data_IF_388160014129
#
_entry.id   IF_388160014129
#
_cell.length_a   1.000
_cell.length_b   1.000
_cell.length_c   1.000
_cell.angle_alpha   90.00
_cell.angle_beta   90.00
_cell.angle_gamma   90.00
#
_symmetry.space_group_name_H-M   'P 1'
#
loop_
_entity.id
_entity.type
_entity.pdbx_description
1 polymer ?
#
# COMPACT_ATOMS: atom_id res chain seq x y z
N UNK A 1 8.17 17.36 -11.81
CA UNK A 1 9.76 17.61 -12.35
C UNK A 1 10.64 16.07 -12.25
N UNK A 2 11.35 16.09 -13.24
CA UNK A 2 12.40 14.65 -12.87
C UNK A 2 13.86 15.43 -13.62
N UNK A 3 14.44 15.22 -12.53
CA UNK A 3 16.33 15.87 -12.78
C UNK A 3 17.01 14.11 -12.36
N UNK A 4 18.41 14.24 -13.26
CA UNK A 4 19.46 13.83 -13.18
C UNK A 4 20.68 14.58 -13.40
N UNK A 5 21.42 14.12 -12.38
CA UNK A 5 22.74 14.88 -12.40
C UNK A 5 22.54 16.49 -12.07
N UNK A 6 21.34 16.73 -11.58
CA UNK A 6 20.62 18.23 -11.38
C UNK A 6 20.16 19.11 -12.28
N UNK A 7 19.73 18.18 -13.75
CA UNK A 7 19.46 19.00 -15.08
C UNK A 7 18.24 18.32 -15.28
N UNK A 8 17.01 19.04 -15.55
CA UNK A 8 15.87 18.66 -15.70
C UNK A 8 15.81 17.98 -17.21
N UNK A 9 15.55 16.54 -16.74
CA UNK A 9 15.15 15.80 -18.09
C UNK A 9 13.88 16.23 -18.48
N UNK A 10 12.87 16.26 -17.14
CA UNK A 10 11.45 16.25 -17.91
C UNK A 10 10.74 17.38 -17.07
N UNK A 11 9.57 17.89 -17.45
CA UNK A 11 9.22 18.62 -16.03
C UNK A 11 7.77 18.27 -16.64
N UNK A 12 6.45 18.08 -16.23
CA UNK A 12 5.17 18.19 -16.24
C UNK A 12 3.93 19.21 -15.28
N UNK A 13 3.50 19.40 -15.79
CA UNK A 13 2.90 20.87 -15.20
C UNK A 13 1.33 21.17 -16.50
N UNK A 14 0.74 22.41 -16.39
CA UNK A 14 -0.11 22.68 -17.69
C UNK A 14 0.76 22.56 -18.81
N UNK A 15 1.69 22.51 -19.45
CA UNK A 15 2.61 22.13 -20.31
C UNK A 15 3.54 21.16 -19.85
N UNK A 16 3.93 20.22 -21.33
CA UNK A 16 5.21 19.76 -20.99
C UNK A 16 6.12 20.16 -21.16
N UNK A 17 7.56 20.22 -20.35
CA UNK A 17 8.91 20.58 -20.89
C UNK A 17 10.11 19.25 -21.16
N UNK A 18 10.37 18.91 -22.22
CA UNK A 18 11.68 18.02 -22.23
C UNK A 18 12.78 19.32 -21.80
N UNK A 19 13.57 18.48 -20.91
CA UNK A 19 15.02 19.37 -20.95
C UNK A 19 16.29 18.62 -21.43
N UNK A 20 17.09 18.05 -20.77
CA UNK A 20 18.49 17.95 -21.23
C UNK A 20 18.48 16.48 -21.30
N UNK A 21 18.32 15.98 -22.55
CA UNK A 21 18.25 14.42 -22.61
C UNK A 21 19.88 13.79 -22.82
N UNK A 22 20.75 14.57 -22.89
CA UNK A 22 21.65 14.45 -22.62
C UNK A 22 22.31 12.76 -21.32
N UNK A 23 21.55 13.68 -20.61
CA UNK A 23 21.89 13.06 -19.01
C UNK A 23 21.37 11.43 -18.98
N UNK A 24 19.72 11.40 -19.85
CA UNK A 24 19.92 10.04 -19.83
C UNK A 24 20.16 9.49 -21.43
N UNK A 25 21.11 9.59 -22.05
CA UNK A 25 21.80 8.84 -23.69
C UNK A 25 21.81 7.56 -23.33
N UNK A 26 22.42 6.90 -22.39
CA UNK A 26 22.61 5.79 -22.58
C UNK A 26 21.10 4.63 -22.44
N UNK A 27 19.78 5.32 -22.51
CA UNK A 27 18.58 4.83 -22.05
C UNK A 27 17.70 5.00 -23.27
N UNK A 28 18.06 5.69 -23.91
CA UNK A 28 17.49 5.73 -25.76
C UNK A 28 18.01 4.90 -26.60
N UNK A 29 17.28 4.49 -27.82
CA UNK A 29 17.59 3.56 -28.83
C UNK A 29 18.96 4.60 -29.92
N UNK A 30 19.07 5.94 -29.85
CA UNK A 30 19.91 6.52 -30.19
C UNK A 30 20.75 7.63 -29.79
N UNK A 31 21.88 7.76 -29.02
CA UNK A 31 22.44 8.37 -28.42
C UNK A 31 22.37 10.43 -29.33
N UNK A 32 22.41 10.25 -30.22
CA UNK A 32 22.05 11.29 -31.15
C UNK A 32 20.60 11.47 -30.85
N UNK A 33 19.54 11.27 -30.66
CA UNK A 33 18.11 11.48 -30.08
C UNK A 33 18.38 12.92 -29.21
N UNK A 34 19.31 12.22 -27.77
CA UNK A 34 19.84 13.18 -26.95
C UNK A 34 19.97 14.76 -27.40
N UNK A 35 20.44 14.69 -28.09
CA UNK A 35 20.80 16.20 -29.09
C UNK A 35 19.49 16.97 -30.82
N UNK A 36 18.95 15.89 -30.46
CA UNK A 36 17.68 16.61 -31.36
C UNK A 36 16.99 17.59 -31.11
N UNK A 37 16.84 18.69 -30.93
CA UNK A 37 16.01 19.63 -30.43
C UNK A 37 14.47 19.28 -31.27
N UNK A 38 14.34 18.97 -32.13
CA UNK A 38 13.15 19.01 -32.86
C UNK A 38 12.46 18.01 -31.95
N UNK A 39 13.14 17.12 -32.00
CA UNK A 39 12.19 15.48 -30.97
C UNK A 39 11.64 16.24 -29.96
N UNK A 40 12.57 17.05 -29.30
CA UNK A 40 11.65 17.40 -27.67
C UNK A 40 10.60 18.43 -28.37
N UNK A 41 10.35 19.22 -29.07
CA UNK A 41 9.33 19.94 -29.72
C UNK A 41 8.17 19.30 -29.57
N UNK A 42 8.45 17.79 -30.46
CA UNK A 42 7.73 17.16 -31.50
C UNK A 42 7.09 16.15 -30.15
N UNK A 43 7.84 15.89 -29.08
CA UNK A 43 7.37 15.41 -27.51
C UNK A 43 6.36 16.09 -27.14
N UNK A 44 7.18 17.30 -26.69
CA UNK A 44 6.22 18.37 -25.81
C UNK A 44 4.60 18.49 -26.51
N UNK A 45 4.71 18.64 -27.62
CA UNK A 45 2.95 18.60 -28.51
C UNK A 45 2.64 17.28 -28.56
N UNK A 46 3.03 16.60 -28.57
CA UNK A 46 2.38 15.21 -28.56
C UNK A 46 1.89 13.98 -27.67
N UNK A 47 2.44 14.62 -26.43
CA UNK A 47 2.36 13.70 -25.41
C UNK A 47 0.84 14.21 -24.75
N UNK A 48 0.22 13.33 -24.43
CA UNK A 48 -1.25 13.73 -23.38
C UNK A 48 -1.25 14.07 -22.09
N UNK A 49 -1.96 15.08 -21.50
CA UNK A 49 -1.50 15.18 -20.02
C UNK A 49 -1.66 14.02 -19.50
N UNK A 50 -2.55 13.46 -19.55
CA UNK A 50 -2.42 11.54 -18.51
C UNK A 50 -1.73 10.77 -19.83
N UNK A 51 -1.17 10.86 -20.25
CA UNK A 51 -0.31 9.88 -21.00
C UNK A 51 0.79 9.80 -20.10
N UNK A 52 1.56 8.49 -19.72
CA UNK A 52 2.61 8.36 -19.19
C UNK A 52 3.78 8.47 -20.22
N UNK A 53 5.04 8.54 -19.72
CA UNK A 53 6.11 9.22 -20.51
C UNK A 53 6.66 7.58 -21.31
N UNK A 54 6.35 6.76 -20.73
CA UNK A 54 7.08 5.28 -21.12
C UNK A 54 5.84 4.45 -21.84
N UNK A 55 4.71 4.82 -21.45
CA UNK A 55 3.88 3.93 -22.26
C UNK A 55 3.03 4.83 -23.45
N UNK A 56 3.44 5.98 -24.14
CA UNK A 56 2.86 6.46 -25.04
C UNK A 56 3.84 6.14 -26.48
N UNK A 57 3.36 6.91 -27.19
CA UNK A 57 4.79 7.13 -28.35
C UNK A 57 6.18 6.73 -28.05
N UNK A 58 6.28 7.61 -27.07
CA UNK A 58 7.56 8.24 -26.79
C UNK A 58 8.30 6.94 -25.96
N UNK A 59 7.75 5.99 -25.91
CA UNK A 59 8.37 4.39 -25.51
C UNK A 59 9.11 4.08 -26.67
N UNK A 60 8.66 4.43 -28.03
CA UNK A 60 9.46 4.57 -29.14
C UNK A 60 10.81 4.99 -28.98
N UNK A 61 11.50 6.09 -28.40
CA UNK A 61 12.67 6.82 -27.70
C UNK A 61 13.87 5.96 -27.05
N UNK A 62 13.10 5.11 -26.22
CA UNK A 62 13.77 4.57 -25.63
C UNK A 62 14.51 2.80 -26.06
N UNK A 63 15.16 2.53 -25.30
CA UNK A 63 15.87 1.22 -25.72
C UNK A 63 15.59 -0.08 -25.27
N UNK A 64 14.83 -0.98 -26.34
CA UNK A 64 13.28 -2.04 -26.25
C UNK A 64 13.94 -2.52 -25.07
N UNK A 65 14.88 -2.97 -24.61
CA UNK A 65 15.70 -3.81 -23.57
C UNK A 65 15.24 -2.83 -22.28
N UNK A 66 15.10 -1.60 -22.50
CA UNK A 66 14.25 -0.49 -21.15
C UNK A 66 13.09 -0.63 -21.04
N UNK A 67 12.58 -0.47 -21.67
CA UNK A 67 11.00 -0.42 -22.07
C UNK A 67 10.43 -1.57 -21.93
N UNK A 68 10.81 -3.10 -22.19
CA UNK A 68 10.73 -4.15 -21.52
C UNK A 68 10.62 -4.62 -20.27
N UNK A 69 12.01 -3.99 -19.83
CA UNK A 69 12.46 -3.92 -18.31
C UNK A 69 11.37 -3.50 -17.18
N UNK A 70 10.63 -2.00 -17.75
CA UNK A 70 9.90 -1.38 -17.47
C UNK A 70 8.17 -2.29 -17.15
N UNK A 71 8.00 -2.39 -18.54
CA UNK A 71 6.93 -2.80 -18.38
C UNK A 71 6.95 -4.70 -17.58
N UNK A 72 7.99 -5.28 -17.78
CA UNK A 72 7.81 -6.66 -17.11
C UNK A 72 7.96 -6.04 -15.34
N UNK A 73 8.37 -5.27 -15.03
CA UNK A 73 8.60 -4.83 -13.95
C UNK A 73 6.70 -4.38 -13.47
N UNK A 74 6.13 -3.34 -13.81
CA UNK A 74 4.88 -2.93 -13.85
C UNK A 74 3.76 -4.33 -13.94
N UNK A 75 4.19 -4.84 -14.68
CA UNK A 75 2.69 -6.28 -14.91
C UNK A 75 3.23 -7.70 -13.94
N UNK A 76 4.58 -7.72 -13.66
CA UNK A 76 4.89 -8.87 -12.89
C UNK A 76 5.12 -8.78 -11.19
N UNK A 77 6.06 -7.73 -11.14
CA UNK A 77 6.64 -6.83 -9.56
C UNK A 77 6.03 -5.91 -8.94
N UNK A 78 4.86 -5.32 -9.72
CA UNK A 78 4.28 -4.10 -9.07
C UNK A 78 2.94 -4.63 -8.44
N UNK A 79 2.24 -4.76 -7.22
CA UNK A 79 1.32 -5.69 -7.14
C UNK A 79 1.01 -4.80 -6.16
N UNK A 80 -1.03 -3.74 -6.59
CA UNK A 80 -1.52 -3.17 -5.70
C UNK A 80 -2.48 -3.82 -5.31
N UNK A 81 -3.10 -3.78 -4.01
CA UNK A 81 -4.15 -3.97 -3.74
C UNK A 81 -5.00 -3.07 -2.93
N UNK A 82 -5.74 -2.41 -2.95
CA UNK A 82 -6.79 -1.56 -3.09
C UNK A 82 -8.28 -1.73 -1.56
N UNK A 83 -8.18 -3.62 -2.37
CA UNK A 83 -9.73 -4.20 -1.16
C UNK A 83 -8.62 -5.51 -0.75
N UNK A 84 -8.02 -5.51 0.47
CA UNK A 84 -7.12 -6.90 0.90
C UNK A 84 -8.59 -7.65 1.16
N UNK A 85 -9.78 -7.29 1.49
CA UNK A 85 -10.80 -8.19 2.19
C UNK A 85 -11.70 -9.43 0.82
N UNK A 86 -11.35 -8.46 -0.51
CA UNK A 86 -11.96 -9.20 -1.98
C UNK A 86 -10.57 -9.90 -2.40
N UNK A 87 -9.49 -9.96 -1.99
CA UNK A 87 -8.12 -10.55 -2.66
C UNK A 87 -8.92 -12.35 -2.49
N UNK A 88 -9.20 -13.14 -3.09
CA UNK A 88 -9.00 -15.02 -3.31
C UNK A 88 -7.69 -14.44 -3.66
N UNK A 89 -6.91 -15.15 -3.25
CA UNK A 89 -5.70 -16.17 -3.87
C UNK A 89 -6.23 -17.14 -3.82
N UNK A 90 -6.62 -17.42 -4.97
CA UNK A 90 -6.45 -19.20 -5.81
C UNK A 90 -5.65 -19.70 -6.29
N UNK A 91 -4.90 -20.28 -5.89
CA UNK A 91 -4.05 -20.77 -6.53
C UNK A 91 -4.16 -21.35 -7.77
N UNK A 92 -3.69 -20.94 -8.62
CA UNK A 92 -4.22 -21.75 -10.40
C UNK A 92 -3.92 -22.95 -10.74
N UNK A 93 -2.95 -23.38 -9.90
CA UNK A 93 -2.21 -24.77 -9.83
C UNK A 93 -3.46 -25.71 -9.26
N UNK A 94 -4.73 -25.49 -8.76
CA UNK A 94 -5.86 -27.05 -8.71
C UNK A 94 -6.13 -27.13 -9.77
N UNK A 95 -6.04 -28.73 -10.03
CA UNK A 95 -6.67 -29.43 -11.00
C UNK A 95 -8.33 -28.88 -10.63
N UNK A 96 -8.98 -28.48 -11.67
CA UNK A 96 -10.37 -28.15 -11.81
C UNK A 96 -11.42 -28.73 -11.57
N UNK A 97 -10.67 -30.58 -11.53
CA UNK A 97 -11.63 -31.59 -10.88
C UNK A 97 -11.37 -31.81 -9.21
N UNK A 98 -10.37 -31.32 -8.61
CA UNK A 98 -10.09 -31.01 -7.36
C UNK A 98 -11.30 -29.91 -6.73
N UNK A 99 -12.09 -30.62 -5.84
CA UNK A 99 -13.18 -29.96 -5.30
C UNK A 99 -12.80 -29.21 -4.19
N UNK A 100 -11.64 -29.54 -3.57
CA UNK A 100 -11.10 -28.77 -2.44
C UNK A 100 -9.47 -28.32 -2.96
N UNK A 101 -9.16 -26.81 -2.45
CA UNK A 101 -7.98 -26.42 -2.91
C UNK A 101 -7.52 -25.96 -1.49
N UNK A 102 -6.56 -26.65 -0.57
CA UNK A 102 -5.76 -26.48 0.53
C UNK A 102 -4.51 -25.40 0.41
N UNK A 103 -5.25 -24.45 1.24
CA UNK A 103 -4.00 -23.24 1.46
C UNK A 103 -2.76 -24.00 2.02
N UNK A 104 -1.67 -23.51 0.66
CA UNK A 104 -0.31 -23.67 1.19
C UNK A 104 0.14 -23.80 2.66
N UNK A 105 1.51 -24.95 2.55
CA UNK A 105 1.45 -25.21 4.43
C UNK A 105 1.98 -24.20 4.77
N UNK A 106 2.60 -22.77 4.63
CA UNK A 106 3.29 -22.02 4.79
C UNK A 106 2.32 -20.76 5.55
N UNK A 107 1.51 -20.64 4.49
CA UNK A 107 0.55 -19.83 4.80
C UNK A 107 -0.38 -20.36 5.89
N UNK A 108 -0.77 -21.69 6.15
CA UNK A 108 -1.54 -22.33 7.18
C UNK A 108 -0.89 -22.56 8.25
N UNK A 109 0.44 -22.42 8.26
CA UNK A 109 1.53 -22.33 9.54
C UNK A 109 1.31 -20.85 10.20
N UNK A 110 1.29 -19.81 9.32
CA UNK A 110 1.57 -18.55 9.64
C UNK A 110 0.12 -17.99 10.56
N UNK A 111 -0.98 -18.21 9.91
CA UNK A 111 -2.38 -18.27 10.58
C UNK A 111 -2.66 -19.49 11.57
N UNK A 112 -1.87 -20.14 12.26
CA UNK A 112 -2.10 -20.98 13.10
C UNK A 112 -1.24 -20.07 13.98
N UNK A 113 0.10 -19.64 14.00
CA UNK A 113 0.49 -18.35 14.80
C UNK A 113 -0.50 -17.19 14.82
N UNK A 114 -0.96 -16.45 13.81
CA UNK A 114 -1.99 -15.87 14.10
C UNK A 114 -3.02 -15.89 14.79
N UNK A 115 -3.75 -16.84 15.22
CA UNK A 115 -4.20 -17.47 15.92
C UNK A 115 -5.93 -17.79 15.55
N UNK A 116 -5.84 -18.85 14.18
CA UNK A 116 -6.85 -19.56 13.65
C UNK A 116 -7.79 -20.50 14.83
N UNK A 117 -9.21 -20.23 14.55
CA UNK A 117 -9.76 -21.01 15.48
C UNK A 117 -9.84 -22.35 14.54
N UNK A 118 -9.71 -23.06 13.76
CA UNK A 118 -10.23 -23.93 13.11
C UNK A 118 -8.43 -24.59 13.08
N UNK A 119 -8.78 -26.44 12.63
CA UNK A 119 -7.85 -27.26 12.49
C UNK A 119 -6.76 -26.46 11.45
N UNK A 120 -7.43 -26.30 10.16
CA UNK A 120 -7.06 -26.33 9.04
C UNK A 120 -8.11 -24.96 7.83
N UNK A 121 -7.62 -24.35 6.87
CA UNK A 121 -8.45 -23.57 6.14
C UNK A 121 -7.62 -23.61 4.85
N UNK A 122 -9.43 -23.69 4.28
CA UNK A 122 -8.83 -23.94 2.68
C UNK A 122 -9.94 -23.41 1.54
N UNK A 123 -9.67 -23.67 0.20
CA UNK A 123 -10.84 -22.92 -0.82
C UNK A 123 -11.69 -24.74 -1.15
N UNK A 124 -12.78 -24.36 -1.06
CA UNK A 124 -13.88 -25.85 -1.52
C UNK A 124 -14.20 -24.71 -2.70
N UNK A 125 -14.78 -25.66 -3.63
CA UNK A 125 -15.88 -25.47 -4.41
C UNK A 125 -16.89 -25.70 -3.93
N UNK A 126 -18.33 -24.76 -4.45
CA UNK A 126 -19.56 -24.93 -3.81
C UNK A 126 -20.29 -25.28 -5.26
N UNK A 127 -21.61 -26.08 -4.74
CA UNK A 127 -22.43 -26.75 -5.87
C UNK A 127 -22.66 -25.53 -7.18
N UNK A 128 -22.34 -24.62 -6.86
CA UNK A 128 -22.48 -23.11 -7.81
C UNK A 128 -21.18 -23.10 -8.78
N UNK A 129 -20.16 -23.44 -8.42
CA UNK A 129 -18.63 -23.99 -8.87
C UNK A 129 -18.14 -22.52 -8.17
N UNK A 130 -18.36 -22.05 -7.63
CA UNK A 130 -17.60 -20.68 -6.90
C UNK A 130 -16.77 -21.24 -6.09
N UNK A 131 -15.73 -20.76 -5.99
CA UNK A 131 -14.56 -21.04 -4.85
C UNK A 131 -14.69 -20.19 -3.25
N UNK A 132 -14.63 -20.71 -2.07
CA UNK A 132 -15.32 -20.48 -1.05
C UNK A 132 -14.28 -20.72 -0.19
N UNK A 133 -13.85 -19.27 0.65
CA UNK A 133 -12.89 -20.21 2.06
C UNK A 133 -13.63 -20.49 2.71
N UNK A 134 -13.14 -21.85 3.19
CA UNK A 134 -13.68 -22.74 4.75
C UNK A 134 -12.49 -23.32 5.50
N UNK A 135 -13.43 -23.13 6.86
CA UNK A 135 -12.47 -23.43 7.80
C UNK A 135 -12.70 -25.01 8.18
N UNK A 136 -11.55 -26.26 8.49
CA UNK A 136 -11.70 -27.38 8.76
C UNK A 136 -11.99 -27.34 9.99
N UNK A 137 -12.60 -27.90 10.79
CA UNK A 137 -13.10 -28.61 11.83
C UNK A 137 -13.11 -29.98 12.44
N UNK A 138 -12.06 -30.69 13.15
CA UNK A 138 -11.69 -32.36 13.90
C UNK A 138 -12.89 -31.96 14.37
N UNK A 139 -14.07 -32.88 14.26
CA UNK A 139 -14.98 -32.73 15.25
C UNK A 139 -14.41 -34.20 16.14
N UNK A 140 -13.65 -34.14 17.39
CA UNK A 140 -13.29 -35.51 18.41
C UNK A 140 -14.79 -36.59 18.64
N UNK A 141 -15.88 -35.87 18.48
CA UNK A 141 -16.84 -36.88 18.26
C UNK A 141 -17.84 -37.59 16.99
N UNK A 142 -16.94 -37.00 16.19
CA UNK A 142 -17.11 -37.87 14.06
C UNK A 142 -15.85 -38.93 14.25
N UNK A 143 -16.25 -39.79 13.78
CA UNK A 143 -15.23 -41.14 14.29
C UNK A 143 -14.39 -40.36 13.32
N UNK A 144 -12.61 -41.17 13.36
CA UNK A 144 -11.51 -40.01 12.68
C UNK A 144 -11.53 -40.39 11.36
N UNK A 145 -11.04 -38.43 10.88
CA UNK A 145 -11.19 -38.60 9.62
C UNK A 145 -12.43 -38.12 8.71
N UNK A 146 -12.99 -37.35 9.81
CA UNK A 146 -14.66 -37.13 9.15
C UNK A 146 -14.54 -35.40 10.24
N UNK A 147 -13.87 -34.51 9.29
CA UNK A 147 -13.80 -33.20 9.67
C UNK A 147 -15.05 -32.56 9.33
N UNK A 148 -15.99 -31.28 10.09
CA UNK A 148 -16.88 -30.45 9.18
C UNK A 148 -16.49 -29.02 8.88
N UNK A 149 -16.90 -28.83 7.24
CA UNK A 149 -16.32 -27.75 6.91
C UNK A 149 -17.34 -26.46 7.31
N UNK A 150 -16.68 -25.69 7.30
CA UNK A 150 -17.58 -24.35 7.56
C UNK A 150 -17.14 -23.20 6.86
N UNK A 151 -17.88 -22.10 6.38
CA UNK A 151 -17.79 -21.06 5.61
C UNK A 151 -16.86 -20.35 6.61
N UNK A 152 -15.73 -19.75 6.08
CA UNK A 152 -14.71 -18.93 7.02
C UNK A 152 -14.89 -17.66 7.56
N UNK A 153 -15.72 -17.11 7.11
CA UNK A 153 -16.52 -15.81 7.20
C UNK A 153 -17.45 -16.18 8.62
N UNK A 154 -18.12 -17.36 8.70
CA UNK A 154 -19.13 -17.42 9.61
C UNK A 154 -18.17 -17.66 11.13
N UNK A 155 -16.95 -18.57 10.84
CA UNK A 155 -16.23 -19.32 12.20
C UNK A 155 -14.49 -18.24 12.28
N UNK A 156 -14.07 -17.92 11.29
CA UNK A 156 -12.85 -16.84 11.49
C UNK A 156 -13.06 -15.45 11.90
N UNK A 157 -11.97 -14.85 12.90
CA UNK A 157 -11.89 -13.39 12.51
C UNK A 157 -12.00 -13.14 11.48
N UNK A 158 -12.55 -11.79 11.11
CA UNK A 158 -12.36 -10.63 10.00
C UNK A 158 -10.56 -10.26 9.71
N UNK A 159 -9.63 -10.47 10.44
CA UNK A 159 -8.59 -10.56 11.04
C UNK A 159 -7.76 -11.56 10.43
N UNK A 160 -8.54 -12.79 10.63
CA UNK A 160 -7.75 -14.06 10.38
C UNK A 160 -8.07 -14.18 8.55
N UNK A 161 -9.60 -14.34 8.44
CA UNK A 161 -9.91 -13.85 6.91
C UNK A 161 -8.66 -12.77 5.88
N UNK A 162 -8.40 -11.79 6.12
CA UNK A 162 -7.52 -10.48 5.51
C UNK A 162 -6.20 -11.16 5.38
N UNK A 163 -5.64 -11.20 7.10
CA UNK A 163 -4.46 -12.02 7.17
C UNK A 163 -3.90 -13.49 6.40
N UNK A 164 -4.72 -14.45 5.91
CA UNK A 164 -4.74 -15.67 4.91
C UNK A 164 -4.48 -15.14 3.47
N UNK A 165 -5.86 -14.13 3.47
CA UNK A 165 -5.40 -13.82 1.61
C UNK A 165 -4.11 -12.77 1.59
N UNK A 166 -3.26 -11.67 2.70
CA UNK A 166 -2.70 -10.88 2.29
C UNK A 166 -1.43 -12.27 2.39
N UNK A 167 -0.94 -12.89 3.24
CA UNK A 167 0.15 -13.64 3.52
C UNK A 167 0.72 -14.13 2.46
N UNK A 168 -0.17 -14.93 1.30
CA UNK A 168 0.63 -14.99 0.15
C UNK A 168 0.97 -14.23 -0.60
N UNK A 169 0.34 -13.03 -0.61
CA UNK A 169 1.30 -11.66 -1.58
C UNK A 169 2.29 -11.47 -1.11
N UNK A 170 2.15 -11.36 0.42
CA UNK A 170 3.77 -10.95 1.18
C UNK A 170 5.15 -11.76 0.85
N UNK A 171 4.91 -13.07 1.14
CA UNK A 171 5.46 -13.92 0.57
C UNK A 171 5.89 -14.16 -0.76
N UNK A 172 5.13 -13.77 -1.78
CA UNK A 172 5.20 -14.02 -3.36
C UNK A 172 6.52 -12.14 -3.34
N UNK A 173 5.73 -11.33 -3.48
CA UNK A 173 6.90 -10.28 -2.88
C UNK A 173 8.18 -10.25 -2.34
N UNK A 174 8.43 -10.73 -1.32
CA UNK A 174 9.55 -10.85 -0.94
C UNK A 174 10.70 -12.23 -1.57
N UNK A 175 9.57 -13.73 -2.44
CA UNK A 175 10.52 -14.51 -3.57
C UNK A 175 10.53 -13.73 -4.59
N UNK A 176 9.84 -12.98 -4.97
CA UNK A 176 10.42 -12.52 -6.93
C UNK A 176 10.96 -10.81 -6.43
N UNK A 177 11.65 -10.33 -4.79
CA UNK A 177 11.67 -8.51 -5.17
C UNK A 177 10.89 -7.88 -5.77
N UNK A 178 9.50 -7.96 -5.18
CA UNK A 178 8.39 -7.39 -5.75
C UNK A 178 8.55 -6.18 -5.35
N UNK A 179 7.45 -4.96 -5.32
CA UNK A 179 6.80 -4.49 -5.04
C UNK A 179 5.45 -4.64 -4.61
N UNK A 180 5.16 -4.52 -3.40
CA UNK A 180 3.79 -4.69 -2.77
C UNK A 180 3.25 -3.57 -2.22
N UNK A 181 2.23 -3.11 -2.74
CA UNK A 181 1.37 -2.05 -2.47
C UNK A 181 0.16 -2.22 -1.86
N UNK A 182 -0.31 -2.00 -0.64
CA UNK A 182 -1.46 -2.40 0.13
C UNK A 182 -2.44 -1.06 0.74
N UNK A 183 -3.44 -1.23 0.56
CA UNK A 183 -4.79 0.21 0.90
C UNK A 183 -5.50 0.00 2.44
N UNK A 184 -5.69 0.57 3.29
CA UNK A 184 -5.64 0.14 4.51
C UNK A 184 -4.95 -0.96 5.03
N UNK A 185 -3.93 -0.95 5.17
CA UNK A 185 -2.86 -2.52 5.44
C UNK A 185 -3.22 -3.08 6.91
N UNK A 186 -3.49 -2.20 8.04
CA UNK A 186 -3.82 -2.35 9.34
C UNK A 186 -5.12 -2.52 9.62
N UNK A 187 -6.49 -2.59 8.60
CA UNK A 187 -7.57 -2.90 8.80
C UNK A 187 -7.89 -4.21 9.32
N UNK A 188 -8.53 -4.52 10.04
CA UNK A 188 -8.61 -5.36 10.99
C UNK A 188 -7.52 -6.36 11.33
N UNK A 189 -6.19 -6.26 11.12
CA UNK A 189 -5.03 -6.80 11.75
C UNK A 189 -4.59 -6.58 12.90
N UNK A 190 -3.98 -7.38 13.89
CA UNK A 190 -3.62 -7.26 15.26
C UNK A 190 -2.09 -6.01 15.16
N UNK A 191 -1.92 -5.18 15.68
CA UNK A 191 -0.75 -4.42 15.32
C UNK A 191 0.44 -4.72 15.05
N UNK A 192 0.62 -5.81 16.41
CA UNK A 192 1.95 -6.82 16.42
C UNK A 192 2.07 -7.67 15.55
N UNK A 193 1.36 -8.16 15.03
CA UNK A 193 1.49 -9.08 13.77
C UNK A 193 2.13 -8.26 12.10
N UNK A 194 1.20 -7.25 11.86
CA UNK A 194 1.73 -5.82 11.27
C UNK A 194 2.91 -6.00 11.30
N UNK A 195 3.59 -5.56 12.61
CA UNK A 195 4.95 -4.87 12.85
C UNK A 195 5.74 -6.02 12.53
N UNK A 196 5.45 -7.29 13.01
CA UNK A 196 6.58 -8.21 12.95
C UNK A 196 6.64 -8.33 11.14
N UNK A 197 5.60 -8.66 10.28
CA UNK A 197 5.71 -8.43 8.87
C UNK A 197 6.27 -7.36 8.17
N UNK A 198 6.13 -6.02 8.88
CA UNK A 198 7.24 -4.91 8.18
C UNK A 198 8.57 -5.16 8.71
N UNK A 199 9.12 -5.56 9.61
CA UNK A 199 10.24 -6.23 10.30
C UNK A 199 11.06 -7.01 9.06
N UNK A 200 10.41 -7.80 8.74
CA UNK A 200 10.65 -9.01 7.72
C UNK A 200 11.10 -8.38 6.31
N UNK A 201 10.50 -7.56 6.02
CA UNK A 201 10.41 -6.64 5.07
C UNK A 201 12.19 -5.60 4.76
N UNK A 202 12.40 -5.35 6.67
CA UNK A 202 13.92 -4.69 6.78
C UNK A 202 14.73 -5.43 7.34
N UNK A 203 14.39 -6.84 7.39
CA UNK A 203 15.71 -7.75 7.61
C UNK A 203 16.22 -8.09 6.16
N UNK A 204 17.41 -7.85 6.28
CA UNK A 204 18.34 -8.44 4.74
C UNK A 204 18.58 -9.87 4.82
N UNK A 205 18.31 -10.38 5.78
CA UNK A 205 18.83 -12.08 5.69
C UNK A 205 17.13 -12.61 4.87
N UNK A 206 16.23 -11.88 5.63
CA UNK A 206 14.94 -12.46 4.83
C UNK A 206 14.66 -12.30 3.68
N UNK A 207 14.37 -10.60 3.67
CA UNK A 207 14.55 -9.71 2.45
C UNK A 207 15.87 -10.00 1.46
N UNK A 208 16.39 -11.11 1.15
CA UNK A 208 17.23 -11.17 0.62
C UNK A 208 17.52 -10.51 -1.49
N UNK A 209 15.91 -10.39 -1.75
CA UNK A 209 15.80 -9.89 -3.13
C UNK A 209 15.35 -8.20 -3.24
N UNK A 210 15.27 -7.79 -2.08
CA UNK A 210 14.92 -6.18 -1.59
C UNK A 210 13.92 -5.83 -1.78
N UNK A 211 12.50 -6.80 -1.81
CA UNK A 211 10.98 -6.63 -2.22
C UNK A 211 10.80 -5.37 -1.14
N UNK A 212 9.72 -4.31 -1.72
CA UNK A 212 9.30 -3.57 -1.19
C UNK A 212 7.51 -3.23 -0.36
N UNK A 213 7.42 -2.80 0.21
CA UNK A 213 6.24 -2.44 1.24
C UNK A 213 5.96 -1.43 1.21
N UNK A 214 5.10 -1.19 0.15
CA UNK A 214 4.74 0.75 0.64
C UNK A 214 3.05 0.48 1.08
N UNK A 215 2.12 0.88 2.18
CA UNK A 215 1.04 0.97 2.56
C UNK A 215 0.74 2.02 3.36
N UNK A 216 -0.77 2.51 3.12
CA UNK A 216 -1.54 3.71 4.52
C UNK A 216 -1.92 3.16 5.27
N UNK A 217 -1.85 3.63 6.34
CA UNK A 217 -2.91 3.27 7.70
C UNK A 217 -3.62 4.70 8.65
N UNK A 218 -4.22 4.46 8.65
CA UNK A 218 -5.01 5.87 10.16
C UNK A 218 -4.55 5.54 11.16
N UNK A 219 -3.64 4.17 11.72
CA UNK A 219 -3.52 4.02 13.04
C UNK A 219 -2.17 4.65 13.06
N UNK A 220 -1.86 5.64 14.17
CA UNK A 220 -0.58 6.01 14.40
C UNK A 220 0.12 6.09 15.18
N UNK A 221 -0.14 4.24 15.35
CA UNK A 221 1.21 3.26 16.13
C UNK A 221 2.50 2.94 15.40
N UNK A 222 2.13 3.50 14.16
CA UNK A 222 3.09 2.88 13.23
C UNK A 222 4.06 4.13 13.18
N UNK A 223 3.91 5.41 13.91
CA UNK A 223 4.62 6.56 13.92
C UNK A 223 5.69 6.09 14.77
N UNK A 224 6.88 5.44 14.47
CA UNK A 224 7.69 4.96 15.57
C UNK A 224 8.81 4.61 14.83
N UNK A 225 9.75 5.48 15.27
CA UNK A 225 10.90 5.79 15.12
C UNK A 225 11.94 4.41 15.42
N UNK A 226 11.25 3.48 15.95
CA UNK A 226 12.63 2.07 16.12
C UNK A 226 12.09 1.47 15.03
N UNK A 227 11.22 1.52 14.37
CA UNK A 227 10.39 0.69 13.11
C UNK A 227 10.63 1.71 11.55
N UNK A 228 10.46 3.11 11.63
CA UNK A 228 11.10 3.41 10.39
C UNK A 228 11.92 4.65 10.85
N UNK A 229 12.12 5.16 9.56
CA UNK A 229 12.81 6.14 9.32
C UNK A 229 11.94 7.32 8.72
N UNK A 230 12.68 8.28 9.04
CA UNK A 230 11.82 9.69 8.53
C UNK A 230 11.60 9.48 7.22
N UNK A 231 12.08 9.07 6.26
CA UNK A 231 11.80 9.19 5.03
C UNK A 231 11.53 7.89 4.14
N UNK A 232 10.90 7.16 5.20
CA UNK A 232 10.10 5.92 4.77
C UNK A 232 8.36 6.34 5.27
N UNK A 233 8.16 7.69 6.53
CA UNK A 233 7.07 8.39 6.92
C UNK A 233 6.62 9.32 6.15
N UNK A 234 5.72 8.88 5.18
CA UNK A 234 4.49 9.68 4.87
C UNK A 234 3.44 10.88 5.26
N UNK A 235 3.14 11.78 4.94
CA UNK A 235 2.04 12.80 5.57
C UNK A 235 1.13 12.39 3.78
N UNK A 236 0.15 12.49 4.46
CA UNK A 236 -1.13 13.17 2.77
C UNK A 236 -2.25 13.85 3.34
N UNK A 237 -1.70 15.16 3.20
CA UNK A 237 -3.33 15.99 3.26
C UNK A 237 -4.01 16.79 2.44
N UNK A 238 -5.17 16.97 2.88
CA UNK A 238 -6.11 17.56 1.82
C UNK A 238 -6.29 18.73 2.13
N UNK A 239 -6.23 19.93 1.25
CA UNK A 239 -6.54 21.34 1.11
C UNK A 239 -8.51 21.07 0.91
N UNK A 240 -9.05 22.02 2.59
CA UNK A 240 -10.62 21.74 2.30
C UNK A 240 -11.41 22.69 1.38
N UNK A 241 -10.54 23.45 0.97
CA UNK A 241 -11.39 24.33 -0.41
C UNK A 241 -10.78 24.20 -1.60
N UNK A 242 -9.38 23.57 -1.61
CA UNK A 242 -9.18 23.39 -3.59
C UNK A 242 -9.50 21.86 -3.48
N UNK A 243 -9.44 21.19 -2.74
CA UNK A 243 -9.49 19.33 -2.64
C UNK A 243 -8.29 18.74 -3.12
N UNK A 244 -7.09 20.03 -3.34
CA UNK A 244 -5.60 19.20 -3.88
C UNK A 244 -5.39 18.35 -2.52
N UNK A 245 -4.54 17.00 -2.70
CA UNK A 245 -3.81 16.41 -1.64
C UNK A 245 -2.47 17.06 -2.00
N UNK A 246 -1.71 17.03 -0.49
CA UNK A 246 -0.02 16.98 -0.98
C UNK A 246 0.31 16.24 -0.29
N UNK A 247 1.49 15.44 -0.01
CA UNK A 247 2.26 14.36 0.31
C UNK A 247 3.48 14.97 0.42
N UNK A 248 3.74 14.75 1.87
CA UNK A 248 5.36 15.28 2.28
C UNK A 248 5.89 14.49 3.20
N UNK A 249 7.21 14.12 3.13
CA UNK A 249 7.94 13.45 4.29
C UNK A 249 7.93 14.08 5.47
N UNK A 250 8.42 12.79 6.63
CA UNK A 250 8.66 13.31 7.64
C UNK A 250 10.26 13.82 7.84
N UNK A 251 11.02 13.40 7.16
CA UNK A 251 12.05 14.33 6.95
C UNK A 251 12.25 15.81 6.33
N UNK A 252 11.02 15.51 6.00
CA UNK A 252 11.23 17.32 5.16
C UNK A 252 11.48 18.43 6.27
N UNK A 253 11.10 17.59 7.58
CA UNK A 253 10.71 19.07 8.71
C UNK A 253 12.47 19.17 9.30
N UNK A 254 13.55 18.73 8.55
CA UNK A 254 14.97 18.71 8.68
C UNK A 254 15.17 18.20 9.89
N UNK A 255 16.27 18.69 10.59
CA UNK A 255 16.78 18.12 12.20
C UNK A 255 17.30 19.28 12.60
N UNK A 256 17.27 20.57 12.44
CA UNK A 256 17.64 21.31 12.72
C UNK A 256 16.61 22.88 12.94
N UNK A 257 16.12 23.63 14.12
CA UNK A 257 15.49 24.46 14.35
C UNK A 257 14.32 24.18 14.87
N UNK A 258 12.90 25.26 15.38
CA UNK A 258 11.94 24.75 16.09
C UNK A 258 11.05 23.74 15.68
N UNK A 259 10.87 23.34 14.40
CA UNK A 259 10.52 22.19 14.30
C UNK A 259 11.06 20.92 13.46
N UNK A 260 12.00 21.10 13.88
CA UNK A 260 12.94 20.14 13.70
C UNK A 260 12.81 18.30 14.34
N UNK A 261 12.80 17.30 13.43
CA UNK A 261 12.66 15.98 14.19
C UNK A 261 13.14 15.22 14.19
N UNK A 262 13.85 14.44 15.09
CA UNK A 262 15.25 13.73 15.27
C UNK A 262 14.76 12.06 15.53
N UNK A 263 15.62 11.32 14.88
CA UNK A 263 15.87 9.88 15.42
C UNK A 263 15.83 10.16 17.25
N UNK A 264 14.58 9.26 17.78
CA UNK A 264 14.38 9.39 19.24
C UNK A 264 13.26 10.00 19.81
N UNK A 265 12.84 10.83 19.32
CA UNK A 265 11.79 11.84 19.13
C UNK A 265 10.51 10.59 19.07
N UNK A 266 9.29 10.97 19.68
CA UNK A 266 8.38 10.12 19.97
C UNK A 266 7.31 10.87 18.97
N UNK A 267 7.15 10.38 17.96
CA UNK A 267 6.69 10.51 16.24
C UNK A 267 4.84 10.89 16.75
N UNK A 268 4.42 9.73 17.62
CA UNK A 268 3.12 9.42 17.72
C UNK A 268 2.27 10.83 18.33
N UNK A 269 3.16 11.23 19.43
CA UNK A 269 3.07 11.73 20.42
C UNK A 269 2.82 13.53 19.90
N UNK A 270 4.26 13.64 18.52
CA UNK A 270 4.37 14.47 18.36
C UNK A 270 3.01 15.20 17.16
N UNK A 271 2.41 13.80 16.67
CA UNK A 271 1.64 13.77 15.64
C UNK A 271 -0.11 14.48 16.28
N UNK A 272 0.26 13.80 16.98
CA UNK A 272 -1.57 14.25 18.08
C UNK A 272 -1.49 15.64 18.66
N UNK A 273 -0.14 16.01 18.99
CA UNK A 273 -0.04 17.48 19.13
C UNK A 273 -0.26 18.52 17.57
N UNK A 274 -0.39 18.04 16.29
CA UNK A 274 -0.05 18.83 15.12
C UNK A 274 1.61 19.50 15.03
N UNK A 275 2.25 18.60 15.01
CA UNK A 275 3.34 19.30 14.97
C UNK A 275 3.78 19.32 13.86
N UNK A 276 3.48 18.01 12.66
CA UNK A 276 3.37 17.51 11.81
C UNK A 276 2.60 17.99 10.54
N UNK A 277 1.61 18.26 11.14
CA UNK A 277 0.11 18.83 10.03
C UNK A 277 -0.65 17.74 10.04
N UNK A 278 -1.26 17.47 8.81
CA UNK A 278 -2.50 16.09 8.38
C UNK A 278 -3.26 15.26 9.35
N UNK A 279 -3.95 15.98 10.15
CA UNK A 279 -4.22 15.74 11.61
C UNK A 279 -5.92 16.68 11.00
N UNK A 280 -7.18 15.98 10.88
CA UNK A 280 -8.53 16.54 10.67
C UNK A 280 -8.72 16.73 11.94
N UNK A 281 -9.01 17.97 12.57
CA UNK A 281 -9.82 18.58 13.75
C UNK A 281 -11.52 18.01 13.32
N UNK A 282 -11.66 16.81 14.21
CA UNK A 282 -12.72 16.61 14.13
C UNK A 282 -13.41 16.40 15.52
N UNK A 283 -14.31 17.53 15.90
CA UNK A 283 -15.42 17.79 16.51
C UNK A 283 -16.95 17.62 16.44
N UNK A 284 -17.47 16.67 17.03
CA UNK A 284 -18.87 15.80 16.89
C UNK A 284 -19.71 17.17 17.72
N UNK A 285 -19.38 17.67 18.26
CA UNK A 285 -19.92 18.28 19.54
C UNK A 285 -21.06 19.25 19.29
N UNK A 286 -21.09 20.02 18.50
CA UNK A 286 -21.81 20.76 18.11
C UNK A 286 -23.09 20.09 17.24
N UNK A 287 -22.53 19.28 16.11
CA UNK A 287 -23.69 18.71 15.47
C UNK A 287 -24.51 17.70 16.52
N UNK A 288 -23.82 17.04 17.44
CA UNK A 288 -24.45 16.15 18.81
C UNK A 288 -25.45 17.16 19.05
N UNK A 289 -25.36 18.39 19.40
CA UNK A 289 -25.77 18.73 20.36
C UNK A 289 -27.29 19.60 19.63
N UNK A 290 -26.86 19.99 18.22
CA UNK A 290 -27.84 20.44 17.38
C UNK A 290 -29.19 19.14 17.20
N UNK A 291 -28.45 17.72 17.25
CA UNK A 291 -29.72 16.92 16.67
C UNK A 291 -30.54 16.33 18.26
N UNK A 292 -29.83 16.80 19.80
CA UNK A 292 -30.47 16.80 20.38
C UNK A 292 -30.77 17.34 21.04
N UNK A 293 -31.44 18.94 20.39
CA UNK A 293 -31.88 20.23 20.99
C UNK A 293 -31.43 20.61 22.16
N UNK A 294 -29.97 20.36 22.64
CA UNK A 294 -29.26 20.78 23.79
C UNK A 294 -28.28 22.27 23.30
N UNK A 295 -29.10 23.07 22.42
CA UNK A 295 -28.74 24.40 22.50
C UNK A 295 -28.34 25.35 23.36
N UNK A 296 -27.58 25.79 24.12
CA UNK A 296 -27.27 26.34 25.46
C UNK A 296 -28.12 27.18 25.37
N UNK A 297 -28.88 27.68 26.51
CA UNK A 297 -29.10 28.83 26.90
C UNK A 297 -28.20 29.75 26.71
N UNK A 298 -28.07 30.73 25.82
CA UNK A 298 -27.40 31.93 26.24
C UNK A 298 -27.64 32.84 27.18
N UNK A 299 -26.24 32.93 28.40
CA UNK A 299 -26.44 33.66 29.39
C UNK A 299 -26.54 35.09 28.74
N UNK A 300 -27.91 35.59 28.13
CA UNK A 300 -27.72 37.02 27.94
C UNK A 300 -28.60 37.49 29.89
N UNK A 301 -27.83 37.60 30.43
CA UNK A 301 -27.94 38.48 31.92
C UNK A 301 -26.89 39.45 31.98
N UNK A 302 -26.63 40.09 31.15
CA UNK A 302 -25.64 41.63 31.89
C UNK A 302 -26.39 42.57 31.38
N UNK A 303 -27.87 42.95 31.85
CA UNK A 303 -27.86 44.73 32.50
C UNK A 303 -28.75 44.90 33.24
N UNK A 304 -27.76 45.18 34.71
CA UNK A 304 -27.91 46.34 35.21
C UNK A 304 -26.97 46.63 36.04
#
# INVERSE_FOLDING_TARGET
TFYVNNAMVFQRGETIKIGNLSQISSYLIEADISKNRSFADISEKSLLADELFLTGAFKLLFAPKLVQQFTDWISEKFMVIYHANEVQFINRFADPKEKTIYIDTTTQQAAKLFGINSNGIGYFSGDDGTMKLCSVIDNLNIAKGKGVVIQSDIYESYGTLRFVNIFPLIIRALDTGSTLVIDEFDASIHPIALMNIINIFHNDEVNTRHAQLIFNTHNPIFLNSNMFRRDEIKFVERDDTTHESSIYALSDFGTSGKNAVRKGDDYMKNYFVDQYGAINNIDFTDVIKDVLGVNGESSDEKTN
#
